data_IF_882566665692
#
_entry.id   IF_882566665692
#
_cell.length_a   1.000
_cell.length_b   1.000
_cell.length_c   1.000
_cell.angle_alpha   90.00
_cell.angle_beta   90.00
_cell.angle_gamma   90.00
#
_symmetry.space_group_name_H-M   'P 1'
#
loop_
_entity.id
_entity.type
_entity.pdbx_description
1 polymer ?
#
# COMPACT_ATOMS: atom_id res chain seq x y z
N UNK A 1 -15.11 18.70 -11.79
CA UNK A 1 -14.12 17.23 -12.32
C UNK A 1 -14.02 16.42 -11.45
N UNK A 2 -14.82 15.46 -11.40
CA UNK A 2 -14.54 14.09 -10.15
C UNK A 2 -13.00 13.77 -10.33
N UNK A 3 -12.29 13.85 -9.35
CA UNK A 3 -11.27 13.56 -9.31
C UNK A 3 -10.60 11.96 -8.30
N UNK A 4 -10.58 10.95 -8.84
CA UNK A 4 -9.81 9.67 -7.93
C UNK A 4 -8.85 10.16 -7.32
N UNK A 5 -8.91 10.06 -5.73
CA UNK A 5 -7.53 10.01 -5.00
C UNK A 5 -7.34 8.83 -4.80
N UNK A 6 -5.53 8.71 -5.22
CA UNK A 6 -4.64 7.76 -5.25
C UNK A 6 -4.38 7.66 -3.85
N UNK A 7 -4.26 5.91 -3.35
CA UNK A 7 -3.23 5.74 -2.33
C UNK A 7 -2.53 4.53 -2.64
N UNK A 8 -1.37 4.70 -1.78
CA UNK A 8 -0.74 4.15 -1.68
C UNK A 8 -0.39 2.55 -0.75
N UNK A 9 -0.53 1.81 -0.57
CA UNK A 9 -0.81 0.74 0.47
C UNK A 9 0.29 -0.43 0.69
N UNK A 10 0.70 -0.56 1.58
CA UNK A 10 1.65 -1.67 1.72
C UNK A 10 0.56 -3.17 1.93
N UNK A 11 0.99 -4.02 1.05
CA UNK A 11 -0.28 -5.36 1.25
C UNK A 11 0.94 -6.58 1.60
N UNK A 12 0.66 -7.54 2.41
CA UNK A 12 1.45 -8.93 2.93
C UNK A 12 0.60 -9.52 2.59
N UNK A 13 1.40 -10.49 1.53
CA UNK A 13 1.22 -12.01 1.22
C UNK A 13 0.89 -13.11 1.90
N UNK A 14 -0.17 -13.70 2.55
CA UNK A 14 0.19 -14.65 3.24
C UNK A 14 -1.09 -15.73 3.10
N UNK A 15 -0.39 -16.85 2.93
CA UNK A 15 -1.70 -18.28 2.58
C UNK A 15 -2.61 -17.75 1.57
N UNK A 16 -2.15 -17.24 0.62
CA UNK A 16 -2.96 -16.71 -0.32
C UNK A 16 -3.84 -15.92 -0.40
N UNK A 17 -3.62 -14.53 0.66
CA UNK A 17 -4.55 -13.81 0.89
C UNK A 17 -3.60 -12.77 1.14
N UNK A 18 -4.25 -11.08 0.77
CA UNK A 18 -3.50 -10.20 0.92
C UNK A 18 -4.32 -9.16 1.91
N UNK A 19 -3.22 -8.84 3.49
CA UNK A 19 -3.58 -8.38 4.16
C UNK A 19 -2.98 -6.76 4.15
N UNK A 20 -3.63 -5.73 4.69
CA UNK A 20 -2.88 -4.72 4.28
C UNK A 20 -2.22 -4.78 5.61
N UNK A 21 -1.01 -4.01 5.73
CA UNK A 21 -0.29 -3.94 6.53
C UNK A 21 -0.03 -2.18 7.35
N UNK A 22 -0.48 -1.09 6.84
CA UNK A 22 -0.79 0.13 7.70
C UNK A 22 -1.70 0.82 6.66
N UNK A 23 -1.64 2.03 7.35
CA UNK A 23 -2.43 2.56 6.69
C UNK A 23 -2.06 3.27 5.07
N UNK A 24 -3.36 4.30 4.36
CA UNK A 24 -2.47 4.41 2.80
C UNK A 24 -1.75 5.40 2.85
N UNK A 25 -0.87 5.39 2.00
CA UNK A 25 0.06 6.43 2.19
C UNK A 25 -0.27 7.40 0.63
N UNK A 26 0.07 8.55 1.05
CA UNK A 26 -0.30 9.48 -0.39
C UNK A 26 0.35 9.43 -1.50
N UNK A 27 1.64 9.23 -1.12
CA UNK A 27 2.75 8.59 -2.24
C UNK A 27 3.15 7.74 -2.33
N UNK A 28 3.94 7.42 -3.74
CA UNK A 28 4.49 6.18 -3.42
C UNK A 28 5.52 6.09 -3.01
N UNK A 29 6.33 7.13 -2.82
CA UNK A 29 7.66 7.39 -1.63
C UNK A 29 7.67 7.12 -0.64
N UNK A 30 6.24 7.25 -0.04
CA UNK A 30 6.11 7.23 1.53
C UNK A 30 5.91 5.80 1.62
N UNK A 31 5.02 5.16 0.74
CA UNK A 31 5.13 3.57 0.56
C UNK A 31 6.44 2.78 0.53
N UNK A 32 6.99 3.39 -0.23
CA UNK A 32 8.24 2.56 -0.85
C UNK A 32 9.07 2.77 0.79
N UNK A 33 9.49 4.09 1.71
CA UNK A 33 10.21 4.19 2.72
C UNK A 33 9.25 3.39 3.86
N UNK A 34 8.03 3.39 4.17
CA UNK A 34 6.96 2.68 4.91
C UNK A 34 8.02 0.88 5.00
N UNK A 35 7.65 0.58 3.77
CA UNK A 35 8.64 -0.84 2.90
C UNK A 35 9.58 -1.10 3.96
N UNK A 36 10.54 -0.48 3.24
CA UNK A 36 11.97 -0.83 3.44
C UNK A 36 12.27 -0.84 4.89
N UNK A 37 11.15 -0.47 5.87
CA UNK A 37 11.56 -0.83 7.41
C UNK A 37 11.01 -1.89 8.02
N UNK A 38 10.83 -2.64 6.61
CA UNK A 38 10.59 -4.16 7.29
C UNK A 38 11.60 -5.38 6.52
N UNK A 39 11.67 -6.59 7.73
CA UNK A 39 12.97 -6.86 7.58
C UNK A 39 13.25 -7.30 6.24
N UNK A 40 14.31 -7.54 5.49
CA UNK A 40 14.35 -8.49 4.33
C UNK A 40 13.59 -9.99 3.95
N UNK A 41 13.35 -10.36 4.97
CA UNK A 41 12.10 -11.72 4.66
C UNK A 41 11.09 -11.37 4.63
N UNK A 42 10.59 -9.77 5.22
CA UNK A 42 9.15 -9.82 5.29
C UNK A 42 8.88 -8.76 3.78
N UNK A 43 10.19 -8.42 3.68
CA UNK A 43 9.47 -7.37 2.28
C UNK A 43 9.54 -8.57 1.14
N UNK A 44 9.60 -9.73 0.55
CA UNK A 44 9.83 -10.72 -0.26
C UNK A 44 8.06 -10.68 -0.09
N UNK A 45 7.44 -10.75 0.75
CA UNK A 45 6.24 -11.11 0.36
C UNK A 45 5.37 -9.80 1.20
N UNK A 46 5.98 -8.43 0.92
CA UNK A 46 5.26 -7.25 0.73
C UNK A 46 4.98 -6.48 -0.52
N UNK A 47 4.14 -5.76 -0.96
CA UNK A 47 4.24 -5.47 -2.00
C UNK A 47 3.43 -4.20 -1.73
N UNK A 48 3.16 -3.78 -3.12
CA UNK A 48 2.80 -2.21 -3.10
C UNK A 48 1.63 -1.88 -3.83
N UNK A 49 0.32 -1.78 -3.48
CA UNK A 49 -0.93 -1.67 -4.13
C UNK A 49 -1.14 -0.28 -4.12
N UNK A 50 -1.70 0.01 -5.58
CA UNK A 50 -2.17 1.30 -5.34
C UNK A 50 -4.04 1.25 -4.97
N UNK A 51 -4.56 2.06 -4.58
CA UNK A 51 -5.97 1.84 -4.23
C UNK A 51 -6.57 3.50 -5.17
N UNK A 52 -7.97 3.22 -5.64
CA UNK A 52 -8.19 4.84 -6.20
C UNK A 52 -9.60 4.29 -5.48
N UNK A 53 -9.77 6.01 -4.79
CA UNK A 53 -10.91 5.87 -4.10
C UNK A 53 -11.62 7.30 -4.84
N UNK A 54 -12.88 6.94 -4.83
CA UNK A 54 -13.62 8.14 -5.52
C UNK A 54 -13.49 9.21 -4.85
N UNK A 55 -13.42 10.48 -4.74
CA UNK A 55 -14.13 11.61 -4.32
C UNK A 55 -14.77 11.77 -3.83
N UNK A 56 -15.37 11.33 -2.99
CA UNK A 56 -16.99 11.77 -2.34
C UNK A 56 -17.60 12.10 -2.82
N UNK A 57 -18.21 12.32 -3.03
CA UNK A 57 -19.48 12.45 -3.76
C UNK A 57 -19.79 13.12 -3.21
#
# INVERSE_FOLDING_TARGET
MPKTTEQWLLFKYVGGEFTPLSKPFKTKEQAEKARLKYPERQRKSIGLGVVRLPKGE
#
